data_IF_150646085705
#
_entry.id   IF_150646085705
#
_cell.length_a   1.000
_cell.length_b   1.000
_cell.length_c   1.000
_cell.angle_alpha   90.00
_cell.angle_beta   90.00
_cell.angle_gamma   90.00
#
_symmetry.space_group_name_H-M   'P 1'
#
loop_
_entity.id
_entity.type
_entity.pdbx_description
1 polymer ?
#
# COMPACT_ATOMS: atom_id res chain seq x y z
N UNK A 1 -5.32 -15.54 -18.63
CA UNK A 1 -4.26 -15.17 -17.32
C UNK A 1 -3.87 -14.60 -17.42
N UNK A 2 -3.60 -13.39 -16.82
CA UNK A 2 -2.93 -12.22 -16.56
C UNK A 2 -1.57 -12.57 -15.67
N UNK A 3 -0.14 -12.39 -16.08
CA UNK A 3 0.85 -12.65 -15.37
C UNK A 3 1.96 -11.84 -15.24
N UNK A 4 1.88 -11.37 -13.90
CA UNK A 4 2.69 -10.18 -13.55
C UNK A 4 3.88 -9.90 -12.81
N UNK A 5 5.00 -9.55 -13.67
CA UNK A 5 6.72 -9.65 -12.81
C UNK A 5 6.78 -8.47 -12.12
N UNK A 6 7.11 -8.53 -10.81
CA UNK A 6 6.99 -7.65 -9.87
C UNK A 6 8.92 -7.30 -9.78
N UNK A 7 9.57 -6.18 -10.33
CA UNK A 7 11.35 -6.06 -10.18
C UNK A 7 11.35 -5.04 -9.41
N UNK A 8 12.02 -5.50 -8.26
CA UNK A 8 12.44 -4.69 -6.52
C UNK A 8 13.58 -3.43 -7.71
N UNK A 9 13.58 -2.27 -7.54
CA UNK A 9 14.25 -1.63 -7.94
C UNK A 9 15.59 -0.71 -6.63
N UNK A 10 14.74 -0.74 -6.02
CA UNK A 10 15.78 -0.29 -4.52
C UNK A 10 16.61 -1.21 -4.30
N UNK A 11 18.06 -0.55 -3.45
CA UNK A 11 18.94 -1.19 -3.23
C UNK A 11 18.76 -2.35 -1.97
N UNK A 12 18.30 -1.21 -1.14
CA UNK A 12 18.09 -1.41 0.33
C UNK A 12 16.90 -2.74 0.47
N UNK A 13 17.49 -3.95 0.89
CA UNK A 13 16.29 -4.63 0.88
C UNK A 13 16.62 -5.38 2.42
N UNK A 14 17.24 -4.35 3.84
CA UNK A 14 16.89 -4.76 4.72
C UNK A 14 15.61 -4.07 5.72
N UNK A 15 15.62 -4.51 6.77
CA UNK A 15 14.22 -4.28 7.54
C UNK A 15 14.06 -2.88 7.29
N UNK A 16 12.31 -2.77 7.59
CA UNK A 16 11.66 -1.68 7.67
C UNK A 16 12.00 -0.52 8.48
N UNK A 17 12.60 0.72 8.29
CA UNK A 17 12.65 1.79 9.15
C UNK A 17 11.99 3.23 8.33
N UNK A 18 11.72 4.20 9.31
CA UNK A 18 11.41 5.11 8.57
C UNK A 18 12.48 5.98 7.94
N UNK A 19 11.25 6.70 7.12
CA UNK A 19 12.14 7.36 6.15
C UNK A 19 12.87 6.32 4.51
N UNK A 20 12.40 5.42 4.80
CA UNK A 20 12.60 4.53 3.64
C UNK A 20 11.72 4.34 2.52
N UNK A 21 12.14 3.77 1.18
CA UNK A 21 11.03 4.24 0.45
C UNK A 21 11.76 3.22 -0.37
N UNK A 22 10.98 2.93 -1.24
CA UNK A 22 11.10 1.66 -1.97
C UNK A 22 9.88 1.74 -3.52
N UNK A 23 10.69 1.57 -4.87
CA UNK A 23 9.69 1.31 -5.99
C UNK A 23 9.71 0.22 -6.65
N UNK A 24 8.91 -0.68 -6.69
CA UNK A 24 8.45 -1.81 -7.84
C UNK A 24 8.19 -1.59 -9.01
N UNK A 25 8.94 -2.13 -10.14
CA UNK A 25 8.22 -2.03 -11.28
C UNK A 25 7.63 -3.60 -11.64
N UNK A 26 6.16 -2.98 -12.11
CA UNK A 26 4.92 -3.85 -12.75
C UNK A 26 5.15 -4.54 -14.28
N UNK A 27 5.51 -5.63 -14.45
CA UNK A 27 5.68 -5.95 -16.01
C UNK A 27 4.81 -6.68 -16.37
N UNK A 28 4.34 -6.72 -17.53
CA UNK A 28 3.21 -8.07 -18.46
C UNK A 28 4.19 -8.15 -19.26
N UNK A 29 4.89 -9.29 -19.02
CA UNK A 29 5.77 -9.84 -20.12
C UNK A 29 7.22 -9.26 -20.55
N UNK A 30 6.84 -8.15 -21.79
CA UNK A 30 8.27 -7.34 -21.94
C UNK A 30 7.51 -5.86 -22.28
N UNK A 31 6.51 -5.83 -21.65
CA UNK A 31 5.77 -4.56 -21.75
C UNK A 31 5.53 -4.01 -19.83
N UNK A 32 6.39 -2.56 -19.76
CA UNK A 32 6.42 -2.02 -18.59
C UNK A 32 4.72 -1.23 -18.25
N UNK A 33 4.00 -2.05 -17.35
CA UNK A 33 2.84 -2.22 -16.85
C UNK A 33 2.26 -0.65 -15.64
N UNK A 34 3.35 -0.80 -15.18
CA UNK A 34 3.34 0.17 -13.70
C UNK A 34 4.23 -0.08 -12.85
N UNK A 35 3.56 1.05 -11.80
CA UNK A 35 4.64 1.06 -10.83
C UNK A 35 4.08 0.51 -9.07
N UNK A 36 4.79 -0.02 -8.35
CA UNK A 36 4.41 0.08 -6.83
C UNK A 36 5.35 0.69 -6.30
N UNK A 37 4.68 1.61 -5.33
CA UNK A 37 5.40 2.39 -4.31
C UNK A 37 4.89 2.38 -3.04
N UNK A 38 6.18 1.98 -2.26
CA UNK A 38 6.11 1.67 -0.66
C UNK A 38 6.99 2.58 0.23
N UNK A 39 6.38 3.19 0.94
CA UNK A 39 7.08 4.59 2.04
C UNK A 39 7.17 4.42 3.53
N UNK A 40 7.49 4.64 3.97
CA UNK A 40 7.57 3.98 5.70
C UNK A 40 8.03 5.15 6.50
N UNK A 41 6.92 6.06 7.48
CA UNK A 41 7.60 7.06 7.89
C UNK A 41 7.09 7.27 9.42
N UNK A 42 7.53 7.41 10.38
CA UNK A 42 6.94 7.85 11.41
C UNK A 42 6.10 8.73 11.71
N UNK A 43 5.15 8.21 12.95
CA UNK A 43 3.90 8.93 13.07
C UNK A 43 3.51 8.79 14.38
N UNK A 44 2.57 9.45 15.06
CA UNK A 44 1.93 9.19 16.47
C UNK A 44 0.27 9.19 15.72
N UNK A 45 -0.15 8.47 16.48
CA UNK A 45 -1.47 7.42 16.63
C UNK A 45 -1.93 7.23 17.96
N UNK A 46 -3.07 8.56 18.07
CA UNK A 46 -3.82 8.25 19.69
C UNK A 46 -2.31 7.91 21.07
N UNK A 47 -1.94 8.65 20.67
CA UNK A 47 -0.30 9.23 21.67
C UNK A 47 0.80 8.04 21.90
N UNK A 48 0.46 6.87 20.96
CA UNK A 48 1.70 5.84 20.53
C UNK A 48 2.40 5.99 19.39
N UNK A 49 3.51 5.61 19.01
CA UNK A 49 4.62 5.93 18.05
C UNK A 49 4.37 4.60 17.08
N UNK A 50 4.50 4.96 16.01
CA UNK A 50 3.77 4.11 15.50
C UNK A 50 4.79 4.37 13.78
N UNK A 51 4.30 3.01 12.74
CA UNK A 51 5.19 3.20 11.19
C UNK A 51 3.75 3.38 10.32
N UNK A 52 3.96 4.50 9.43
CA UNK A 52 2.87 4.82 9.03
C UNK A 52 3.25 4.35 7.42
N UNK A 53 2.78 3.39 7.12
CA UNK A 53 3.70 2.59 5.52
C UNK A 53 2.29 3.45 4.45
N UNK A 54 2.68 3.63 3.69
CA UNK A 54 1.53 4.03 2.30
C UNK A 54 2.75 3.32 1.25
N UNK A 55 1.58 2.28 0.67
CA UNK A 55 1.44 1.77 -0.60
C UNK A 55 0.80 2.33 -2.03
N UNK A 56 1.40 2.60 -2.89
CA UNK A 56 0.84 3.29 -3.92
C UNK A 56 0.88 2.04 -5.20
N UNK A 57 0.11 1.78 -6.08
CA UNK A 57 0.26 1.50 -7.15
C UNK A 57 -0.38 1.86 -8.32
N UNK A 58 -0.14 2.01 -9.80
CA UNK A 58 -0.13 2.40 -11.19
C UNK A 58 0.36 1.92 -11.87
N UNK A 59 -0.68 2.40 -13.12
CA UNK A 59 -0.63 1.89 -14.53
C UNK A 59 0.21 3.09 -15.08
N UNK A 60 0.77 2.83 -15.90
CA UNK A 60 1.74 4.06 -16.72
C UNK A 60 1.66 3.56 -18.14
N UNK A 61 1.76 4.70 -19.05
CA UNK A 61 1.92 4.35 -20.53
C UNK A 61 0.53 3.44 -21.51
N UNK A 62 0.94 2.68 -22.09
CA UNK A 62 0.06 2.05 -23.08
C UNK A 62 -0.63 1.34 -21.77
N UNK A 63 -0.52 0.53 -21.08
CA UNK A 63 -0.98 -0.30 -19.85
C UNK A 63 -1.90 0.55 -19.15
N UNK A 64 -2.07 1.87 -18.97
CA UNK A 64 -3.18 2.49 -18.54
C UNK A 64 -3.76 3.30 -19.27
N UNK A 65 -3.79 3.56 -20.89
CA UNK A 65 -4.69 3.19 -21.50
C UNK A 65 -6.04 2.47 -21.73
N UNK A 66 -5.46 0.94 -21.77
CA UNK A 66 -6.32 -0.16 -21.70
C UNK A 66 -6.62 -0.38 -20.09
N UNK A 67 -5.97 -0.62 -18.96
CA UNK A 67 -6.53 -0.89 -18.25
C UNK A 67 -5.87 0.43 -16.88
N UNK A 68 -6.91 1.44 -16.79
CA UNK A 68 -6.03 2.04 -15.87
C UNK A 68 -6.39 1.51 -13.64
N UNK A 69 -5.35 1.36 -13.56
CA UNK A 69 -4.86 1.41 -11.80
C UNK A 69 -4.80 2.63 -11.06
N UNK A 70 -4.99 2.92 -10.02
CA UNK A 70 -4.63 4.24 -9.23
C UNK A 70 -5.12 3.65 -7.32
N UNK A 71 -4.12 2.66 -7.14
CA UNK A 71 -4.33 2.23 -5.82
C UNK A 71 -3.58 3.08 -4.58
N UNK A 72 -4.13 2.90 -4.00
CA UNK A 72 -3.83 3.51 -2.34
C UNK A 72 -3.85 2.85 -0.97
N UNK A 73 -2.79 2.12 -0.55
CA UNK A 73 -2.97 1.60 0.80
C UNK A 73 -2.11 1.85 1.87
N UNK A 74 -2.81 2.50 2.77
CA UNK A 74 -2.02 3.00 4.10
C UNK A 74 -2.47 2.38 5.19
N UNK A 75 -0.71 2.11 6.43
CA UNK A 75 -1.47 0.86 7.19
C UNK A 75 -0.46 2.23 7.96
N UNK A 76 -1.06 1.65 9.46
CA UNK A 76 -0.20 2.43 11.10
C UNK A 76 -0.07 0.97 11.75
N UNK A 77 1.46 0.71 12.55
CA UNK A 77 1.86 -0.56 13.11
C UNK A 77 2.55 0.61 14.52
N UNK A 78 2.09 -0.75 15.46
CA UNK A 78 2.90 -0.08 16.65
C UNK A 78 4.26 -0.20 16.41
N UNK A 79 5.48 0.46 16.93
CA UNK A 79 6.34 0.47 16.71
C UNK A 79 7.29 -0.72 17.12
N UNK A 80 7.03 -0.89 18.75
CA UNK A 80 7.31 -2.04 19.39
C UNK A 80 6.76 -3.56 19.30
N UNK A 81 5.47 -3.49 19.02
CA UNK A 81 4.72 -4.97 19.01
C UNK A 81 4.51 -5.11 17.62
N UNK A 82 4.70 -3.97 16.64
CA UNK A 82 4.26 -4.49 15.23
C UNK A 82 2.62 -4.62 14.94
N UNK A 83 2.26 -4.50 15.89
CA UNK A 83 0.52 -4.70 15.48
C UNK A 83 -0.10 -3.62 14.67
N UNK A 84 -1.16 -3.98 14.19
CA UNK A 84 -1.90 -2.96 12.97
C UNK A 84 -2.75 -2.22 14.52
N UNK A 85 -3.20 -0.93 13.95
CA UNK A 85 -4.12 -0.07 14.36
C UNK A 85 -4.73 0.44 13.52
N UNK A 86 -4.75 0.59 11.78
CA UNK A 86 -5.57 1.38 11.16
C UNK A 86 -5.18 0.90 9.99
N UNK A 87 -5.98 1.05 8.79
CA UNK A 87 -5.83 0.93 7.73
C UNK A 87 -6.60 1.70 6.40
N UNK A 88 -5.87 2.21 5.66
CA UNK A 88 -6.81 2.66 4.79
C UNK A 88 -6.53 2.43 3.14
N UNK A 89 -7.92 2.11 2.78
CA UNK A 89 -7.51 1.33 0.84
C UNK A 89 -8.42 2.29 0.34
N UNK A 90 -8.01 2.86 -0.99
CA UNK A 90 -8.87 3.38 -1.83
C UNK A 90 -8.03 2.84 -3.35
N UNK A 91 -9.23 1.80 -3.39
CA UNK A 91 -8.53 1.49 -4.83
C UNK A 91 -9.49 1.74 -6.34
N UNK A 92 -8.81 2.20 -7.17
CA UNK A 92 -9.63 2.72 -8.38
C UNK A 92 -8.91 1.38 -9.48
N UNK A 93 -9.45 0.74 -10.01
CA UNK A 93 -9.10 0.02 -11.00
C UNK A 93 -10.36 -0.63 -12.05
N UNK A 94 -9.70 -0.15 -13.28
CA UNK A 94 -10.35 -0.19 -14.39
C UNK A 94 -12.20 0.36 -14.49
N UNK A 95 -11.82 1.83 -13.40
CA UNK A 95 -13.70 2.28 -12.96
C UNK A 95 -14.22 1.67 -11.63
N UNK A 96 -13.69 0.42 -11.27
CA UNK A 96 -14.16 -0.01 -10.23
C UNK A 96 -13.54 0.72 -9.16
N UNK A 97 -14.43 1.38 -7.93
CA UNK A 97 -13.72 2.28 -7.00
C UNK A 97 -13.94 1.28 -5.64
N UNK A 98 -13.03 1.56 -4.80
CA UNK A 98 -13.44 1.08 -3.20
C UNK A 98 -12.27 1.85 -2.32
N UNK A 99 -13.37 2.51 -1.51
CA UNK A 99 -12.33 3.28 -0.11
C UNK A 99 -12.96 2.95 0.71
N UNK A 100 -12.20 2.32 1.74
CA UNK A 100 -12.38 1.48 3.15
C UNK A 100 -11.40 2.14 4.10
N UNK A 101 -12.01 2.36 5.34
CA UNK A 101 -11.03 2.35 6.71
C UNK A 101 -11.03 1.11 7.68
N UNK A 102 -10.16 0.77 8.21
CA UNK A 102 -10.14 -0.46 9.04
C UNK A 102 -9.54 0.12 10.44
N UNK A 103 -10.20 -0.31 11.22
CA UNK A 103 -9.65 0.58 12.72
C UNK A 103 -9.43 -1.17 13.89
N UNK A 104 -8.35 -1.60 14.17
CA UNK A 104 -7.91 -2.79 15.01
C UNK A 104 -8.24 -2.21 16.11
N UNK A 105 -8.96 -3.54 17.28
CA UNK A 105 -8.86 -3.42 17.91
C UNK A 105 -8.69 -4.24 18.56
N UNK A 106 -6.93 -4.46 19.48
CA UNK A 106 -6.21 -5.23 19.63
C UNK A 106 -6.52 -6.14 21.15
N UNK A 107 -7.58 -5.38 21.67
CA UNK A 107 -8.15 -6.22 23.00
C UNK A 107 -9.21 -7.29 22.91
N UNK A 108 -9.95 -6.65 21.82
CA UNK A 108 -11.11 -8.05 21.43
C UNK A 108 -10.78 -8.88 20.29
N UNK A 109 -9.53 -8.64 19.41
CA UNK A 109 -9.28 -8.79 18.10
C UNK A 109 -10.19 -8.68 17.21
N UNK A 110 -10.87 -7.80 17.12
CA UNK A 110 -11.53 -7.66 16.08
C UNK A 110 -10.94 -6.15 15.23
N UNK A 111 -11.85 -5.89 13.71
CA UNK A 111 -11.30 -5.18 13.19
C UNK A 111 -12.99 -4.61 12.47
N UNK A 112 -12.86 -3.28 12.95
CA UNK A 112 -14.20 -2.19 12.13
C UNK A 112 -13.37 -1.83 11.41
N UNK A 113 -14.86 -1.78 10.07
CA UNK A 113 -14.25 -1.68 8.57
C UNK A 113 -15.46 -0.53 8.39
N UNK A 114 -14.58 0.41 8.22
CA UNK A 114 -15.84 1.56 6.99
C UNK A 114 -15.98 1.54 5.67
N UNK A 115 -16.72 1.42 5.14
CA UNK A 115 -17.15 1.35 3.84
C UNK A 115 -17.49 2.36 3.23
N UNK A 116 -17.10 3.44 2.58
CA UNK A 116 -17.13 4.59 2.00
C UNK A 116 -17.64 4.87 0.67
N UNK A 117 -17.55 3.37 -0.25
CA UNK A 117 -17.37 3.90 -1.39
C UNK A 117 -17.63 2.25 -1.76
#
# INVERSE_FOLDING_TARGET
MLAFTVSFDSQDTSAFDAGEWFKFRIHYGFVNAGYATLEVKDAVLNQKSVYHVIGKGYTTGMSRFFFKVDDLYESYFDKETGYPYQFVRKIDEGGYTKNQEGFFNQATNKVLVKDYK
#
